data_IF_147609274070
#
_entry.id   IF_147609274070
#
_cell.length_a   1.000
_cell.length_b   1.000
_cell.length_c   1.000
_cell.angle_alpha   90.00
_cell.angle_beta   90.00
_cell.angle_gamma   90.00
#
_symmetry.space_group_name_H-M   'P 1'
#
loop_
_entity.id
_entity.type
_entity.pdbx_description
1 polymer ?
#
# COMPACT_ATOMS: atom_id res chain seq x y z
N UNK A 1 -26.14 -3.99 -23.67
CA UNK A 1 -27.02 -5.10 -24.62
C UNK A 1 -26.10 -6.18 -24.95
N UNK A 2 -25.95 -7.32 -23.20
CA UNK A 2 -24.98 -8.27 -23.78
C UNK A 2 -25.50 -9.38 -24.90
N UNK A 3 -24.62 -9.67 -25.78
CA UNK A 3 -24.45 -10.84 -26.42
C UNK A 3 -24.08 -11.94 -26.44
N UNK A 4 -24.69 -13.59 -26.25
CA UNK A 4 -24.84 -14.47 -25.36
C UNK A 4 -23.78 -15.34 -26.59
N UNK A 5 -23.05 -16.30 -26.58
CA UNK A 5 -22.06 -16.84 -27.14
C UNK A 5 -22.05 -18.52 -26.55
N UNK A 6 -22.77 -19.09 -26.74
CA UNK A 6 -23.38 -20.55 -26.25
C UNK A 6 -22.52 -21.47 -27.08
N UNK A 7 -21.53 -21.70 -26.22
CA UNK A 7 -20.31 -23.12 -26.87
C UNK A 7 -21.02 -24.57 -25.85
N UNK A 8 -21.72 -25.22 -27.39
CA UNK A 8 -22.50 -26.63 -26.61
C UNK A 8 -21.13 -27.45 -27.06
N UNK A 9 -20.97 -28.25 -26.06
CA UNK A 9 -19.85 -29.59 -25.86
C UNK A 9 -20.65 -30.64 -26.04
N UNK A 10 -21.39 -31.12 -27.20
CA UNK A 10 -21.86 -32.59 -27.28
C UNK A 10 -21.17 -33.75 -26.99
N UNK A 11 -20.70 -34.48 -25.98
CA UNK A 11 -19.76 -35.94 -25.82
C UNK A 11 -21.26 -36.64 -26.18
N UNK A 12 -20.65 -37.25 -27.22
CA UNK A 12 -21.63 -38.42 -27.76
C UNK A 12 -20.88 -39.57 -26.98
N UNK A 13 -21.31 -40.37 -26.09
CA UNK A 13 -20.80 -41.77 -25.80
C UNK A 13 -22.12 -42.78 -26.22
N UNK A 14 -21.79 -43.64 -27.40
CA UNK A 14 -22.74 -44.68 -27.84
C UNK A 14 -22.25 -45.66 -27.03
N UNK A 15 -23.63 -46.63 -26.15
CA UNK A 15 -23.37 -47.99 -26.17
C UNK A 15 -24.17 -48.40 -26.28
N UNK A 16 -24.32 -49.50 -26.77
CA UNK A 16 -25.34 -50.88 -27.73
C UNK A 16 -25.42 -51.72 -26.43
N UNK A 17 -26.29 -51.94 -25.51
CA UNK A 17 -26.64 -53.57 -25.35
C UNK A 17 -27.86 -53.56 -25.25
N UNK A 18 -28.35 -54.54 -26.24
CA UNK A 18 -30.03 -55.27 -26.12
C UNK A 18 -29.93 -55.69 -24.64
N UNK A 19 -31.40 -55.81 -24.03
CA UNK A 19 -30.92 -56.52 -22.68
C UNK A 19 -32.55 -56.21 -22.15
N UNK A 20 -33.93 -57.02 -22.64
CA UNK A 20 -35.38 -57.10 -21.85
C UNK A 20 -35.46 -56.96 -20.91
N UNK A 21 -35.95 -55.98 -19.97
CA UNK A 21 -36.87 -56.16 -18.47
C UNK A 21 -37.40 -55.00 -18.60
N UNK A 22 -38.67 -55.40 -18.11
CA UNK A 22 -40.18 -54.39 -17.98
C UNK A 22 -40.13 -54.35 -16.68
N UNK A 23 -39.91 -53.43 -16.11
CA UNK A 23 -40.37 -52.89 -14.77
C UNK A 23 -41.04 -51.67 -14.57
N UNK A 24 -42.27 -51.94 -14.61
CA UNK A 24 -42.93 -50.32 -14.31
C UNK A 24 -41.91 -49.98 -12.77
N UNK A 25 -41.62 -48.52 -12.78
CA UNK A 25 -41.80 -47.87 -11.83
C UNK A 25 -41.50 -46.61 -12.08
N UNK A 26 -42.12 -45.92 -12.45
CA UNK A 26 -41.74 -44.44 -12.96
C UNK A 26 -41.30 -43.61 -12.01
N UNK A 27 -39.52 -44.24 -11.41
CA UNK A 27 -38.79 -42.98 -11.29
C UNK A 27 -39.06 -41.50 -11.88
N UNK A 28 -39.58 -40.85 -10.66
CA UNK A 28 -39.30 -39.58 -11.27
C UNK A 28 -38.62 -38.76 -11.66
N UNK A 29 -37.50 -38.29 -12.51
CA UNK A 29 -36.51 -37.69 -12.67
C UNK A 29 -36.64 -36.39 -11.94
N UNK A 30 -35.56 -36.71 -10.63
CA UNK A 30 -35.73 -35.24 -9.78
C UNK A 30 -34.81 -34.25 -10.93
N UNK A 31 -35.83 -33.22 -10.76
CA UNK A 31 -35.42 -32.50 -11.92
C UNK A 31 -33.86 -31.50 -11.50
N UNK A 32 -32.98 -31.95 -11.90
CA UNK A 32 -31.60 -31.70 -11.72
C UNK A 32 -31.76 -30.05 -12.15
N UNK A 33 -31.87 -29.77 -10.90
CA UNK A 33 -32.35 -27.93 -10.59
C UNK A 33 -30.43 -27.59 -10.84
N UNK A 34 -30.23 -27.19 -12.17
CA UNK A 34 -28.83 -26.53 -12.60
C UNK A 34 -28.90 -25.74 -11.33
N UNK A 35 -27.59 -26.27 -10.52
CA UNK A 35 -26.70 -25.28 -9.66
C UNK A 35 -25.59 -24.81 -10.28
N UNK A 36 -26.68 -23.08 -10.50
CA UNK A 36 -25.48 -22.19 -10.85
C UNK A 36 -25.14 -21.29 -9.71
N UNK A 37 -23.80 -21.72 -9.59
CA UNK A 37 -23.07 -20.48 -8.97
C UNK A 37 -22.89 -19.18 -10.00
N UNK A 38 -23.08 -18.18 -9.39
CA UNK A 38 -23.43 -17.06 -9.80
C UNK A 38 -22.03 -16.27 -9.34
N UNK A 39 -20.91 -16.35 -10.12
CA UNK A 39 -19.92 -15.35 -9.29
C UNK A 39 -20.32 -13.97 -10.16
N UNK A 40 -20.93 -13.01 -9.37
CA UNK A 40 -20.78 -12.03 -9.46
C UNK A 40 -19.82 -11.67 -8.62
N UNK A 41 -19.15 -10.88 -9.92
CA UNK A 41 -17.90 -9.66 -9.47
C UNK A 41 -17.81 -9.26 -7.77
N UNK A 42 -16.97 -9.77 -7.33
CA UNK A 42 -16.90 -10.15 -6.29
C UNK A 42 -16.37 -9.22 -5.06
N UNK A 43 -17.17 -7.91 -5.09
CA UNK A 43 -16.53 -7.20 -4.45
C UNK A 43 -15.88 -7.77 -3.06
N UNK A 44 -14.64 -7.18 -2.75
CA UNK A 44 -13.47 -7.80 -1.70
C UNK A 44 -12.81 -9.45 -2.00
N UNK A 45 -12.78 -9.39 -3.48
CA UNK A 45 -11.70 -10.42 -3.58
C UNK A 45 -10.44 -10.06 -4.09
N UNK A 46 -10.04 -9.20 -3.34
CA UNK A 46 -8.55 -8.81 -4.13
C UNK A 46 -7.92 -8.34 -5.41
N UNK A 47 -9.13 -8.41 -6.47
CA UNK A 47 -9.06 -7.64 -7.44
C UNK A 47 -9.83 -6.59 -8.03
N UNK A 48 -9.00 -5.62 -8.34
CA UNK A 48 -10.09 -4.38 -9.03
C UNK A 48 -10.02 -4.52 -10.71
N UNK A 49 -11.24 -4.67 -10.49
CA UNK A 49 -11.60 -4.69 -11.84
C UNK A 49 -12.56 -4.01 -12.46
N UNK A 50 -11.69 -3.43 -13.32
CA UNK A 50 -11.96 -1.48 -13.77
C UNK A 50 -13.05 -1.44 -13.73
N UNK A 51 -14.18 -2.53 -15.06
CA UNK A 51 -15.29 -2.29 -15.80
C UNK A 51 -16.79 -2.18 -14.46
N UNK A 52 -16.52 -2.78 -13.06
CA UNK A 52 -17.55 -2.98 -12.59
C UNK A 52 -17.29 -2.41 -11.08
N UNK A 53 -15.95 -2.19 -10.42
CA UNK A 53 -15.63 -2.05 -9.33
C UNK A 53 -14.64 -0.26 -9.24
N UNK A 54 -15.08 0.31 -8.06
CA UNK A 54 -14.04 1.94 -8.46
C UNK A 54 -12.91 1.03 -7.74
N UNK A 55 -12.69 0.22 -6.43
CA UNK A 55 -11.76 -0.70 -5.62
C UNK A 55 -12.62 -2.08 -5.38
N UNK A 56 -10.98 -2.97 -4.60
CA UNK A 56 -11.25 -3.82 -3.85
C UNK A 56 -10.72 -4.28 -2.87
N UNK A 57 -11.22 -4.55 -1.94
CA UNK A 57 -10.83 -4.85 -0.17
C UNK A 57 -11.08 -6.21 0.16
N UNK A 58 -9.01 -6.24 -0.39
CA UNK A 58 -8.91 -7.94 -0.17
C UNK A 58 -9.49 -9.11 0.91
N UNK A 59 -9.40 -10.61 0.52
CA UNK A 59 -9.76 -11.21 1.39
C UNK A 59 -8.53 -11.81 2.08
N UNK A 60 -9.22 -12.15 3.63
CA UNK A 60 -10.05 -10.87 4.55
C UNK A 60 -8.98 -9.89 4.96
N UNK A 61 -10.01 -9.08 4.72
CA UNK A 61 -9.64 -7.29 4.62
C UNK A 61 -8.61 -6.34 6.27
N UNK A 62 -8.37 -7.94 6.89
CA UNK A 62 -8.06 -7.64 7.73
C UNK A 62 -6.55 -7.43 8.01
N UNK A 63 -5.54 -7.18 7.17
CA UNK A 63 -4.74 -7.79 6.81
C UNK A 63 -3.93 -7.43 5.38
N UNK A 64 -5.09 -6.83 4.53
CA UNK A 64 -4.43 -6.80 2.98
C UNK A 64 -4.93 -5.44 2.76
N UNK A 65 -3.70 -4.41 2.27
CA UNK A 65 -4.71 -3.12 1.64
C UNK A 65 -5.73 -3.59 0.34
N UNK A 66 -6.77 -2.34 0.90
CA UNK A 66 -7.95 -2.00 -0.75
C UNK A 66 -6.87 -2.02 -1.85
N UNK A 67 -7.35 -2.70 -2.75
CA UNK A 67 -6.72 -2.55 -4.40
C UNK A 67 -7.75 -1.30 -4.91
N UNK A 68 -6.85 -0.49 -4.90
CA UNK A 68 -7.27 1.36 -5.18
C UNK A 68 -6.71 1.71 -6.41
N UNK A 69 -6.26 0.71 -7.28
CA UNK A 69 -5.85 0.66 -8.54
C UNK A 69 -4.49 2.26 -8.36
N UNK A 70 -4.55 3.34 -9.58
CA UNK A 70 -3.65 4.43 -9.30
C UNK A 70 -4.56 5.60 -8.59
N UNK A 71 -5.21 5.46 -7.88
CA UNK A 71 -6.35 6.53 -7.36
C UNK A 71 -5.44 6.54 -6.38
N UNK A 72 -5.33 7.91 -5.49
CA UNK A 72 -4.92 8.60 -4.42
C UNK A 72 -5.67 9.74 -3.83
N UNK A 73 -5.61 9.91 -2.62
CA UNK A 73 -6.28 10.62 -2.02
C UNK A 73 -6.25 12.42 -2.79
N UNK A 74 -5.43 12.71 -3.64
CA UNK A 74 -5.46 13.85 -4.31
C UNK A 74 -6.28 14.10 -5.54
N UNK A 75 -6.56 12.60 -6.19
CA UNK A 75 -7.90 12.55 -7.13
C UNK A 75 -9.12 13.27 -6.16
N UNK A 76 -9.37 13.40 -5.60
CA UNK A 76 -10.80 13.35 -4.52
C UNK A 76 -10.76 15.01 -3.75
N UNK A 77 -11.84 15.50 -3.89
CA UNK A 77 -12.42 16.79 -3.12
C UNK A 77 -13.02 16.48 -1.30
N UNK A 78 -13.04 17.57 -0.83
CA UNK A 78 -13.56 17.44 0.48
C UNK A 78 -14.88 17.72 -0.32
N UNK A 79 -16.07 17.52 0.83
CA UNK A 79 -17.70 18.20 0.70
C UNK A 79 -17.57 19.72 0.86
N UNK A 80 -16.16 20.75 0.75
CA UNK A 80 -16.59 21.70 0.55
C UNK A 80 -16.00 21.88 -0.91
N UNK A 81 -15.59 21.01 -1.23
CA UNK A 81 -14.26 21.70 -2.84
C UNK A 81 -13.22 21.35 -2.76
N UNK A 82 -12.69 21.23 -1.54
CA UNK A 82 -11.15 21.52 -1.09
C UNK A 82 -10.53 20.50 -1.73
N UNK A 83 -8.85 20.49 -2.43
CA UNK A 83 -8.02 19.52 -2.55
C UNK A 83 -7.57 18.76 -0.62
N UNK A 84 -7.10 17.09 -1.29
CA UNK A 84 -6.26 16.35 -0.29
C UNK A 84 -4.90 17.03 -0.46
N UNK A 85 -4.39 16.85 0.78
CA UNK A 85 -2.77 17.31 0.52
C UNK A 85 -1.96 15.69 0.70
N UNK A 86 -2.94 14.76 0.73
CA UNK A 86 -2.44 13.33 1.10
C UNK A 86 -2.91 12.75 2.34
N UNK A 87 -2.71 11.35 2.62
CA UNK A 87 -3.10 10.44 3.33
C UNK A 87 -3.29 8.92 2.91
N UNK A 88 -4.49 8.41 3.34
CA UNK A 88 -4.13 6.67 2.60
C UNK A 88 -6.51 6.94 2.62
N UNK A 89 -5.84 6.37 0.71
CA UNK A 89 -6.93 5.90 0.34
C UNK A 89 -7.61 5.03 0.71
N UNK A 90 -8.91 4.63 1.25
CA UNK A 90 -9.61 3.65 1.21
C UNK A 90 -10.64 2.59 0.59
N UNK A 91 -10.93 1.59 0.29
CA UNK A 91 -12.16 1.66 -0.50
C UNK A 91 -13.33 1.45 0.75
N UNK A 92 -14.59 1.62 -0.21
CA UNK A 92 -15.78 1.43 0.69
C UNK A 92 -16.12 -0.54 0.98
N UNK A 93 -16.28 -0.55 1.77
CA UNK A 93 -17.12 -1.94 1.81
C UNK A 93 -17.92 -2.62 0.70
N UNK A 94 -18.71 -1.97 -0.20
CA UNK A 94 -19.14 -2.48 -1.14
C UNK A 94 -18.60 -2.01 -2.21
N UNK A 95 -17.47 -1.50 -2.35
CA UNK A 95 -16.63 -1.57 -3.70
C UNK A 95 -16.90 -0.18 -4.83
N UNK A 96 -18.30 0.64 -3.93
CA UNK A 96 -18.91 1.74 -5.22
C UNK A 96 -18.19 2.57 -5.13
N UNK A 97 -17.58 3.21 -3.89
CA UNK A 97 -16.79 4.30 -4.08
C UNK A 97 -15.37 3.92 -3.55
N UNK A 98 -14.38 5.34 -3.66
CA UNK A 98 -12.91 5.39 -2.63
C UNK A 98 -13.70 6.06 -0.99
N UNK A 99 -12.59 5.80 0.15
CA UNK A 99 -13.30 6.47 1.01
C UNK A 99 -12.02 7.42 1.61
N UNK A 100 -12.33 8.36 1.41
CA UNK A 100 -11.72 9.37 1.96
C UNK A 100 -11.58 9.91 3.31
N UNK A 101 -11.44 9.47 4.47
CA UNK A 101 -11.85 9.85 5.47
C UNK A 101 -10.60 9.77 6.45
N UNK A 102 -9.72 8.66 5.91
CA UNK A 102 -8.31 8.80 5.76
C UNK A 102 -7.23 9.75 4.82
N UNK A 103 -7.65 10.52 4.30
CA UNK A 103 -7.10 11.46 3.76
C UNK A 103 -7.43 12.91 4.76
N UNK A 104 -5.83 13.42 4.16
CA UNK A 104 -5.44 15.05 5.06
C UNK A 104 -6.02 16.42 4.50
N UNK A 105 -5.78 17.15 5.16
CA UNK A 105 -5.66 18.49 4.13
C UNK A 105 -4.41 19.62 5.04
N UNK A 106 -3.55 19.36 4.77
CA UNK A 106 -2.64 20.88 5.52
C UNK A 106 -3.14 22.05 5.88
N UNK A 107 -3.10 22.42 7.13
CA UNK A 107 -3.57 23.96 7.32
C UNK A 107 -4.55 24.31 7.56
N UNK A 108 -5.60 23.15 7.68
CA UNK A 108 -7.21 23.83 7.92
C UNK A 108 -7.21 24.02 9.19
N UNK A 109 -6.64 24.18 9.75
CA UNK A 109 -6.40 24.24 11.51
C UNK A 109 -7.01 23.38 12.41
N UNK A 110 -7.36 22.01 11.59
CA UNK A 110 -7.82 20.81 12.18
C UNK A 110 -6.25 19.43 12.21
N UNK A 111 -5.37 19.24 12.94
CA UNK A 111 -5.29 18.26 12.79
C UNK A 111 -5.67 16.59 12.94
N UNK A 112 -6.08 15.91 11.36
CA UNK A 112 -6.31 14.79 11.26
C UNK A 112 -5.80 13.88 11.74
N UNK A 113 -6.19 12.59 12.03
CA UNK A 113 -5.23 11.39 12.84
C UNK A 113 -4.30 11.12 12.14
N UNK A 114 -4.39 11.26 10.91
CA UNK A 114 -3.04 10.64 9.64
C UNK A 114 -2.23 11.66 9.75
N UNK A 115 -2.23 12.90 10.15
CA UNK A 115 -1.76 14.13 9.89
C UNK A 115 -0.37 14.12 11.13
N UNK A 116 0.86 14.52 11.19
CA UNK A 116 1.46 14.67 12.20
C UNK A 116 1.34 15.99 12.92
N UNK A 117 0.78 17.20 12.32
CA UNK A 117 0.53 18.45 12.79
C UNK A 117 -0.41 19.39 11.65
N UNK A 118 -1.25 20.49 12.40
CA UNK A 118 -1.67 21.30 11.30
C UNK A 118 -1.53 23.04 12.00
N UNK A 119 -0.55 23.33 11.36
CA UNK A 119 -0.65 24.65 11.91
C UNK A 119 0.55 25.06 13.12
N UNK A 120 -0.31 24.75 14.27
CA UNK A 120 0.50 25.07 15.73
C UNK A 120 0.09 23.74 16.66
N UNK A 121 -0.74 22.84 16.06
CA UNK A 121 -1.51 21.78 16.80
C UNK A 121 -0.44 20.63 16.21
N UNK A 122 0.65 20.64 17.42
CA UNK A 122 1.23 18.98 17.04
C UNK A 122 0.99 17.66 17.91
N UNK A 123 -0.65 17.72 17.89
CA UNK A 123 -1.14 16.91 19.03
C UNK A 123 -0.50 16.26 20.16
N UNK A 124 0.21 17.06 20.74
CA UNK A 124 1.20 16.91 22.44
C UNK A 124 2.13 17.13 21.81
N UNK A 125 3.17 16.38 20.47
CA UNK A 125 4.25 16.71 20.27
C UNK A 125 4.84 18.33 21.33
N UNK A 126 5.83 18.08 21.40
CA UNK A 126 6.85 19.55 21.83
C UNK A 126 8.56 18.96 21.27
N UNK A 127 9.34 19.72 21.16
CA UNK A 127 10.71 19.53 20.85
C UNK A 127 11.23 19.19 22.26
N UNK A 128 10.84 19.13 23.60
CA UNK A 128 11.16 18.08 24.47
C UNK A 128 10.94 16.71 24.21
N UNK A 129 9.32 16.75 23.85
CA UNK A 129 9.26 15.29 23.56
C UNK A 129 10.33 14.39 22.42
N UNK A 130 10.65 14.68 21.51
CA UNK A 130 11.49 14.29 20.91
C UNK A 130 12.66 14.68 20.98
N UNK A 131 13.12 15.00 22.15
CA UNK A 131 14.33 14.91 22.88
C UNK A 131 15.03 15.57 22.51
N UNK A 132 14.60 17.10 22.28
CA UNK A 132 15.86 18.14 22.31
C UNK A 132 15.51 18.84 24.09
N UNK A 133 16.32 19.70 24.15
CA UNK A 133 16.32 20.63 25.53
C UNK A 133 14.95 21.88 25.45
N UNK A 134 14.90 22.04 24.21
CA UNK A 134 13.92 23.52 24.18
C UNK A 134 13.68 23.78 22.58
N UNK A 135 12.84 24.92 22.56
CA UNK A 135 12.90 25.47 21.09
C UNK A 135 11.05 25.36 20.60
N UNK A 136 10.93 25.41 19.62
CA UNK A 136 9.21 25.55 18.82
C UNK A 136 9.09 24.54 17.29
N UNK A 137 8.28 23.59 17.90
CA UNK A 137 8.03 22.74 16.39
C UNK A 137 7.26 23.63 15.80
N UNK A 138 7.35 23.44 13.91
CA UNK A 138 6.83 24.06 13.40
C UNK A 138 6.46 22.90 12.21
N UNK A 139 5.16 23.07 11.75
CA UNK A 139 4.26 22.49 10.88
C UNK A 139 4.82 22.41 9.17
N UNK A 140 5.62 21.58 8.58
CA UNK A 140 5.97 21.66 6.94
C UNK A 140 4.50 21.90 6.07
N UNK A 141 4.24 22.25 4.93
CA UNK A 141 3.31 22.22 3.89
C UNK A 141 2.77 21.29 3.85
N UNK A 142 3.13 20.50 4.40
CA UNK A 142 2.98 18.73 3.72
C UNK A 142 2.59 18.21 5.10
N UNK A 143 2.24 18.93 6.16
CA UNK A 143 2.17 18.48 7.52
C UNK A 143 2.70 17.40 8.11
N UNK A 144 4.46 17.68 8.09
CA UNK A 144 5.16 17.12 8.74
C UNK A 144 5.47 17.88 9.63
N UNK A 145 6.04 17.30 11.26
CA UNK A 145 6.66 17.94 12.13
C UNK A 145 8.01 18.41 11.59
N UNK A 146 8.68 19.58 11.69
CA UNK A 146 9.69 19.77 11.26
C UNK A 146 10.37 20.44 13.39
N UNK A 147 11.92 19.65 13.61
CA UNK A 147 12.03 19.99 14.66
C UNK A 147 13.64 21.25 14.26
N UNK A 148 14.16 21.71 13.40
CA UNK A 148 14.52 22.77 12.55
C UNK A 148 15.10 24.05 13.49
N UNK A 149 13.92 23.88 14.07
CA UNK A 149 13.89 25.21 15.38
C UNK A 149 13.77 24.91 16.99
N UNK A 150 13.99 23.68 17.22
CA UNK A 150 14.54 22.78 18.44
C UNK A 150 15.61 23.00 18.78
N UNK A 151 16.28 23.41 20.07
CA UNK A 151 17.31 24.00 20.77
C UNK A 151 18.02 22.25 20.99
N UNK A 152 19.48 21.93 20.79
CA UNK A 152 19.80 20.94 20.81
C UNK A 152 20.71 20.97 22.30
N UNK A 153 20.66 19.95 23.07
CA UNK A 153 21.33 19.52 24.65
C UNK A 153 22.93 20.00 24.07
N UNK A 154 23.58 21.30 24.40
CA UNK A 154 25.00 21.44 24.04
C UNK A 154 25.65 20.52 25.53
N UNK A 155 25.71 19.10 25.44
CA UNK A 155 26.69 18.39 26.38
C UNK A 155 27.93 18.99 25.94
N UNK A 156 28.69 19.53 27.11
CA UNK A 156 29.87 19.69 27.24
C UNK A 156 31.29 19.81 26.85
N UNK A 157 31.41 20.76 25.96
CA UNK A 157 32.94 21.33 25.88
C UNK A 157 33.76 22.05 24.40
N UNK A 158 33.82 23.51 24.20
CA UNK A 158 34.39 23.81 23.12
C UNK A 158 34.25 25.51 22.87
N UNK A 159 34.94 25.72 23.75
CA UNK A 159 35.79 27.14 24.09
C UNK A 159 35.08 28.13 22.90
N UNK A 160 35.00 29.49 24.24
CA UNK A 160 35.17 30.67 23.71
C UNK A 160 35.85 31.45 22.74
N UNK A 161 35.15 31.57 21.61
CA UNK A 161 35.99 32.87 20.32
C UNK A 161 34.93 33.84 20.56
N UNK A 162 35.79 34.86 20.96
CA UNK A 162 35.11 35.99 20.92
C UNK A 162 35.15 36.86 19.46
N UNK A 163 33.86 37.31 18.44
CA UNK A 163 34.05 37.94 17.23
C UNK A 163 32.52 38.64 17.20
N UNK A 164 32.54 39.93 17.29
CA UNK A 164 31.81 40.62 16.91
C UNK A 164 32.11 41.59 15.43
N UNK A 165 30.87 41.69 15.21
CA UNK A 165 30.35 42.50 13.39
C UNK A 165 30.11 41.36 12.26
N UNK A 166 29.11 41.19 11.56
CA UNK A 166 28.10 42.56 11.72
C UNK A 166 27.33 42.69 10.10
N UNK A 167 26.16 41.97 9.47
CA UNK A 167 25.60 42.01 8.82
C UNK A 167 25.29 41.02 7.57
N UNK A 168 24.01 40.38 6.89
CA UNK A 168 23.75 40.07 6.25
C UNK A 168 23.29 38.78 5.65
N UNK A 169 21.88 37.90 6.15
CA UNK A 169 21.53 36.73 6.20
C UNK A 169 21.42 36.80 4.80
N UNK A 170 22.36 36.04 4.30
CA UNK A 170 22.46 34.81 3.13
C UNK A 170 22.02 33.32 3.64
N UNK A 171 21.37 33.28 3.09
CA UNK A 171 20.69 31.63 3.27
C UNK A 171 22.10 30.36 3.15
N UNK A 172 23.05 29.74 3.67
CA UNK A 172 23.12 28.72 4.02
C UNK A 172 22.43 27.82 4.79
N UNK A 173 22.07 26.68 3.76
CA UNK A 173 21.51 25.70 4.43
C UNK A 173 22.39 25.08 4.94
N UNK A 174 22.54 24.73 6.54
CA UNK A 174 23.10 23.82 7.00
C UNK A 174 23.15 22.30 6.44
N UNK A 175 24.74 22.66 5.48
CA UNK A 175 25.11 21.48 4.54
C UNK A 175 25.29 20.32 5.44
N UNK A 176 25.41 19.07 4.92
CA UNK A 176 26.05 17.88 5.66
C UNK A 176 26.98 18.19 7.23
N UNK A 177 25.82 17.66 8.16
CA UNK A 177 27.03 18.08 9.80
C UNK A 177 27.62 16.43 8.81
N UNK A 178 29.04 16.12 8.93
CA UNK A 178 29.61 14.73 9.18
C UNK A 178 29.63 14.04 10.16
N UNK A 179 29.10 13.29 10.26
CA UNK A 179 28.95 11.97 11.74
C UNK A 179 27.53 11.81 12.67
N UNK A 180 27.17 12.29 11.85
CA UNK A 180 25.15 11.89 12.60
C UNK A 180 25.01 10.62 11.94
N UNK A 181 26.17 9.79 12.65
CA UNK A 181 25.72 8.34 12.01
C UNK A 181 24.18 7.69 12.61
N UNK A 182 23.26 7.78 11.92
CA UNK A 182 22.10 7.10 11.67
C UNK A 182 22.08 6.80 10.78
N UNK A 183 22.45 5.19 10.08
CA UNK A 183 22.47 5.14 9.00
C UNK A 183 21.00 4.94 8.14
N UNK A 184 20.63 5.69 7.59
CA UNK A 184 19.41 5.69 6.99
C UNK A 184 19.33 4.31 6.29
N UNK A 185 18.62 2.92 6.80
CA UNK A 185 18.10 1.73 6.38
C UNK A 185 17.15 1.80 4.99
N UNK A 186 17.49 1.55 4.05
CA UNK A 186 16.16 1.57 2.84
C UNK A 186 15.76 0.29 3.21
N UNK A 187 15.01 -0.46 3.11
CA UNK A 187 13.90 -1.84 3.33
C UNK A 187 13.49 -1.49 1.81
N UNK A 188 13.93 -2.58 0.94
CA UNK A 188 13.47 -2.96 -0.71
C UNK A 188 12.51 -4.40 -0.14
N UNK A 189 11.19 -4.26 -0.59
CA UNK A 189 9.97 -5.53 -0.38
C UNK A 189 9.94 -5.95 -1.56
N UNK A 190 9.91 -7.15 -2.36
CA UNK A 190 9.54 -7.54 -3.19
C UNK A 190 8.01 -8.62 -2.92
N UNK A 191 7.00 -8.61 -3.56
CA UNK A 191 6.04 -9.60 -3.58
C UNK A 191 5.59 -10.25 -5.47
N UNK A 192 5.37 -11.10 -5.13
CA UNK A 192 4.53 -11.32 -6.78
C UNK A 192 4.62 -13.36 -6.86
N UNK A 193 4.01 -13.51 -8.15
CA UNK A 193 4.02 -15.06 -8.07
C UNK A 193 4.81 -15.57 -9.04
N UNK A 194 5.17 -16.74 -9.03
CA UNK A 194 6.20 -17.35 -10.06
C UNK A 194 5.23 -18.98 -10.32
N UNK A 195 6.16 -19.81 -10.47
CA UNK A 195 5.67 -21.44 -10.57
C UNK A 195 4.86 -21.78 -9.14
N UNK A 196 4.21 -22.56 -8.54
CA UNK A 196 3.82 -23.55 -7.54
C UNK A 196 5.26 -24.23 -7.32
N UNK A 197 5.89 -24.05 -5.48
CA UNK A 197 6.88 -24.40 -5.26
C UNK A 197 8.07 -24.73 -6.14
N UNK A 198 7.81 -23.44 -6.50
CA UNK A 198 9.19 -23.41 -7.58
C UNK A 198 10.58 -22.82 -6.49
N UNK A 199 11.74 -22.21 -6.82
CA UNK A 199 12.74 -21.32 -6.45
C UNK A 199 12.31 -20.04 -7.31
N UNK A 200 12.59 -18.81 -6.74
CA UNK A 200 12.74 -17.73 -7.76
C UNK A 200 14.22 -16.79 -6.86
N UNK A 201 14.81 -16.59 -7.79
CA UNK A 201 16.26 -16.75 -7.50
C UNK A 201 16.34 -14.92 -7.66
N UNK A 202 16.20 -13.95 -6.68
CA UNK A 202 16.54 -12.41 -6.90
C UNK A 202 17.65 -12.13 -6.45
N UNK A 203 18.36 -11.46 -7.68
CA UNK A 203 19.57 -10.36 -7.60
C UNK A 203 19.50 -8.88 -7.74
N UNK A 204 20.56 -8.55 -6.74
CA UNK A 204 20.85 -7.02 -6.71
C UNK A 204 22.27 -6.58 -7.65
N UNK A 205 22.13 -5.86 -8.83
CA UNK A 205 23.08 -5.41 -9.65
C UNK A 205 23.96 -7.10 -10.07
N UNK A 206 23.33 -7.44 -10.48
CA UNK A 206 23.83 -9.09 -11.02
C UNK A 206 24.27 -10.32 -10.18
N UNK A 207 24.40 -9.87 -9.19
CA UNK A 207 24.24 -10.70 -7.51
C UNK A 207 23.53 -10.96 -7.10
N UNK A 208 23.28 -12.58 -6.46
CA UNK A 208 21.99 -13.11 -5.95
C UNK A 208 22.08 -12.81 -4.19
N UNK A 209 20.82 -12.25 -4.36
CA UNK A 209 21.02 -11.90 -2.66
C UNK A 209 19.65 -12.52 -1.94
N UNK A 210 18.97 -13.53 -2.55
CA UNK A 210 18.18 -14.31 -2.03
C UNK A 210 17.53 -15.53 -3.05
N UNK A 211 16.95 -16.43 -2.37
CA UNK A 211 16.46 -17.32 -2.84
C UNK A 211 15.13 -17.53 -2.13
N UNK A 212 14.17 -17.14 -2.58
CA UNK A 212 12.52 -17.49 -2.67
C UNK A 212 11.81 -18.85 -2.86
N UNK A 213 11.27 -20.20 -1.92
CA UNK A 213 10.36 -20.59 -2.32
C UNK A 213 9.24 -20.61 -2.64
N UNK A 214 8.14 -20.83 -3.96
CA UNK A 214 6.67 -19.98 -3.45
C UNK A 214 5.88 -21.31 -3.31
N UNK A 215 5.11 -20.77 -2.73
CA UNK A 215 3.84 -21.56 -2.04
C UNK A 215 3.18 -22.29 -3.17
N UNK A 216 2.26 -23.09 -2.29
CA UNK A 216 1.39 -23.66 -3.36
C UNK A 216 0.61 -23.12 -4.51
N UNK A 217 0.68 -21.65 -4.10
CA UNK A 217 -0.56 -20.87 -4.70
C UNK A 217 0.57 -19.75 -5.64
N UNK A 218 1.54 -20.17 -5.63
CA UNK A 218 2.53 -19.37 -6.56
C UNK A 218 3.22 -17.95 -6.06
N UNK A 219 2.70 -17.59 -4.94
CA UNK A 219 2.52 -16.78 -4.06
C UNK A 219 4.47 -16.78 -3.71
N UNK A 220 5.42 -15.25 -3.60
CA UNK A 220 6.59 -14.99 -2.98
C UNK A 220 6.75 -13.66 -2.35
N UNK A 221 7.39 -13.31 -1.12
CA UNK A 221 8.15 -12.92 -0.41
C UNK A 221 9.06 -12.37 -0.12
N UNK A 222 10.35 -11.56 -0.45
CA UNK A 222 11.14 -10.98 0.07
C UNK A 222 11.59 -10.03 0.63
N UNK A 223 12.58 -9.49 1.21
CA UNK A 223 12.36 -8.34 1.60
C UNK A 223 14.23 -8.38 2.65
N UNK A 224 14.80 -7.03 1.61
CA UNK A 224 16.46 -6.83 2.04
C UNK A 224 16.76 -5.04 2.60
N UNK A 225 17.08 -5.22 3.50
CA UNK A 225 17.81 -3.25 3.64
C UNK A 225 19.23 -3.40 3.58
N UNK A 226 20.14 -4.62 3.01
CA UNK A 226 21.69 -4.84 2.56
C UNK A 226 21.56 -3.90 1.00
N UNK A 227 20.76 -2.73 0.67
CA UNK A 227 20.56 -1.92 -0.57
C UNK A 227 22.14 -0.99 -0.44
N UNK A 228 22.94 -1.04 -1.30
CA UNK A 228 23.76 0.16 -0.70
C UNK A 228 23.30 1.22 -1.28
N UNK A 229 23.32 2.76 -1.04
CA UNK A 229 22.69 3.95 -1.35
C UNK A 229 23.32 4.41 -3.01
N UNK A 230 22.40 4.39 -3.77
CA UNK A 230 22.64 4.88 -4.86
C UNK A 230 21.60 4.18 -6.54
N UNK A 231 22.29 3.82 -7.52
CA UNK A 231 21.18 3.24 -8.62
C UNK A 231 21.32 1.58 -8.29
N UNK A 232 20.28 1.26 -7.96
CA UNK A 232 20.50 -0.45 -8.27
C UNK A 232 19.48 -1.17 -9.39
N UNK A 233 19.54 -2.22 -9.60
CA UNK A 233 19.20 -3.02 -10.78
C UNK A 233 18.75 -4.47 -9.94
N UNK A 234 17.55 -4.43 -10.07
CA UNK A 234 16.71 -6.17 -9.67
C UNK A 234 16.97 -6.74 -10.95
N UNK A 235 17.05 -7.98 -10.80
CA UNK A 235 17.00 -9.33 -11.62
C UNK A 235 16.09 -10.02 -10.89
N UNK A 236 15.34 -11.42 -11.57
CA UNK A 236 14.28 -12.08 -10.99
C UNK A 236 14.57 -13.29 -12.11
N UNK A 237 14.31 -14.67 -12.08
CA UNK A 237 14.25 -15.88 -12.49
C UNK A 237 13.72 -17.17 -11.83
#
# INVERSE_FOLDING_TARGET
>A
MQKYYTILFILLFGFVFSGIFNFGKDIQAVEFLPTYVEVQVACGDGWWEISTEACDPGIPAENIPPAIGTSTCLDFLDLFGNYFNGGTLGCQDDCSDFATSSCYMCGNNYKEQVEECDGADFGGATCITWGFSGGSLACTSDCRISTANCEIKESEGGVSGSGRSGGGAGSISPGYVPGAEEDLVTTVVMRGKSYPNADVHVLVDGKVVGIIKTDNRADFYFETDEITPGVASFGFW
#
